data_IF_529796592807
#
_entry.id   IF_529796592807
#
_cell.length_a   1.000
_cell.length_b   1.000
_cell.length_c   1.000
_cell.angle_alpha   90.00
_cell.angle_beta   90.00
_cell.angle_gamma   90.00
#
_symmetry.space_group_name_H-M   'P 1'
#
loop_
_entity.id
_entity.type
_entity.pdbx_description
1 polymer ?
#
# COMPACT_ATOMS: atom_id res chain seq x y z
N UNK A 1 -52.43 -14.49 9.41
CA UNK A 1 -51.85 -13.36 10.26
C UNK A 1 -50.51 -14.01 11.09
N UNK A 2 -50.62 -15.10 11.78
CA UNK A 2 -49.58 -15.19 12.84
C UNK A 2 -47.85 -15.67 12.13
N UNK A 3 -47.72 -16.11 11.07
CA UNK A 3 -46.88 -15.97 10.30
C UNK A 3 -46.00 -15.47 9.70
N UNK A 4 -46.49 -13.94 9.61
CA UNK A 4 -46.15 -13.05 8.81
C UNK A 4 -45.20 -11.87 10.14
N UNK A 5 -46.10 -12.13 11.61
CA UNK A 5 -45.73 -11.52 12.46
C UNK A 5 -44.52 -11.84 13.31
N UNK A 6 -44.36 -13.16 13.05
CA UNK A 6 -43.21 -13.83 13.91
C UNK A 6 -41.80 -13.95 12.63
N UNK A 7 -42.67 -13.69 11.57
CA UNK A 7 -41.45 -13.50 10.44
C UNK A 7 -40.87 -11.47 10.29
N UNK A 8 -41.79 -11.17 10.83
CA UNK A 8 -41.17 -9.79 11.04
C UNK A 8 -40.18 -9.43 12.52
N UNK A 9 -40.83 -10.25 13.62
CA UNK A 9 -40.12 -10.31 14.68
C UNK A 9 -38.97 -10.53 14.77
N UNK A 10 -38.82 -12.11 13.72
CA UNK A 10 -37.61 -12.60 13.66
C UNK A 10 -36.89 -11.79 12.51
N UNK A 11 -37.24 -11.36 12.14
CA UNK A 11 -36.36 -9.97 10.61
C UNK A 11 -35.99 -8.48 12.26
N UNK A 12 -36.52 -8.26 12.67
CA UNK A 12 -36.63 -7.24 13.49
C UNK A 12 -35.33 -8.01 14.83
N UNK A 13 -35.71 -8.89 15.16
CA UNK A 13 -34.36 -9.35 16.72
C UNK A 13 -33.49 -9.38 15.38
N UNK A 14 -33.35 -10.14 14.38
CA UNK A 14 -31.66 -10.16 13.84
C UNK A 14 -31.27 -9.12 13.28
N UNK A 15 -32.09 -7.62 13.26
CA UNK A 15 -31.09 -6.41 12.69
C UNK A 15 -30.68 -6.25 14.16
N UNK A 16 -31.58 -6.41 15.27
CA UNK A 16 -31.27 -5.74 16.52
C UNK A 16 -29.75 -6.35 17.22
N UNK A 17 -30.08 -7.84 16.93
CA UNK A 17 -28.39 -8.80 17.01
C UNK A 17 -27.22 -8.31 16.13
N UNK A 18 -27.27 -7.82 14.51
CA UNK A 18 -26.38 -7.14 14.31
C UNK A 18 -25.85 -6.34 14.60
N UNK A 19 -26.32 -5.47 15.42
CA UNK A 19 -25.78 -3.89 15.75
C UNK A 19 -25.22 -4.23 17.07
N UNK A 20 -25.76 -5.29 17.90
CA UNK A 20 -25.43 -5.17 19.32
C UNK A 20 -24.46 -6.29 19.92
N UNK A 21 -23.93 -7.47 17.96
CA UNK A 21 -22.67 -8.06 18.63
C UNK A 21 -21.40 -7.38 18.45
N UNK A 22 -20.72 -7.80 19.62
CA UNK A 22 -19.40 -7.01 19.26
C UNK A 22 -18.26 -7.86 18.25
N UNK A 23 -17.81 -7.06 17.38
CA UNK A 23 -16.73 -7.53 16.15
C UNK A 23 -16.29 -8.71 16.85
N UNK A 24 -15.62 -8.91 17.47
CA UNK A 24 -15.08 -9.99 18.36
C UNK A 24 -15.83 -11.14 18.54
N UNK A 25 -17.32 -11.44 18.51
CA UNK A 25 -17.54 -12.55 18.72
C UNK A 25 -18.23 -13.19 17.25
N UNK A 26 -18.22 -12.02 16.37
CA UNK A 26 -18.94 -12.61 14.99
C UNK A 26 -17.75 -13.25 14.03
N UNK A 27 -16.21 -12.13 14.70
CA UNK A 27 -15.24 -12.96 14.12
C UNK A 27 -14.63 -14.30 14.22
N UNK A 28 -15.10 -14.70 15.46
CA UNK A 28 -14.71 -16.12 15.53
C UNK A 28 -16.02 -17.16 15.46
N UNK A 29 -16.93 -16.53 14.88
CA UNK A 29 -18.29 -17.44 14.64
C UNK A 29 -18.06 -17.67 12.84
N UNK A 30 -17.62 -16.70 11.98
CA UNK A 30 -17.75 -16.59 10.79
C UNK A 30 -16.79 -17.67 10.34
N UNK A 31 -15.63 -18.59 10.35
CA UNK A 31 -15.49 -19.61 9.84
C UNK A 31 -16.71 -20.91 9.86
N UNK A 32 -17.09 -21.21 10.49
CA UNK A 32 -18.47 -22.19 11.22
C UNK A 32 -19.59 -21.45 10.39
N UNK A 33 -19.93 -19.91 10.31
CA UNK A 33 -21.47 -19.84 9.43
C UNK A 33 -21.05 -19.60 8.16
N UNK A 34 -19.73 -19.65 7.96
CA UNK A 34 -19.32 -19.90 6.31
C UNK A 34 -19.73 -20.82 5.59
N UNK A 35 -19.87 -22.10 6.44
CA UNK A 35 -19.67 -23.32 6.01
C UNK A 35 -21.34 -23.97 6.13
N UNK A 36 -21.90 -23.40 7.03
CA UNK A 36 -23.48 -23.72 6.85
C UNK A 36 -24.07 -23.12 5.91
N UNK A 37 -24.06 -21.69 5.71
CA UNK A 37 -24.24 -20.78 5.06
C UNK A 37 -24.54 -20.31 3.72
N UNK A 38 -23.36 -21.65 3.34
CA UNK A 38 -23.16 -21.11 2.06
C UNK A 38 -23.71 -21.78 0.82
N UNK A 39 -24.99 -22.52 1.08
CA UNK A 39 -26.42 -22.58 0.56
C UNK A 39 -26.95 -22.03 -0.05
N UNK A 40 -27.17 -20.84 0.97
CA UNK A 40 -27.74 -19.22 1.37
C UNK A 40 -27.31 -18.35 0.54
N UNK A 41 -26.12 -18.23 0.85
CA UNK A 41 -25.10 -17.20 0.34
C UNK A 41 -25.43 -16.89 -1.29
N UNK A 42 -24.91 -18.38 -1.94
CA UNK A 42 -25.14 -18.21 -3.36
C UNK A 42 -25.84 -17.42 -4.11
N UNK A 43 -27.20 -17.94 -3.96
CA UNK A 43 -27.79 -16.72 -4.50
C UNK A 43 -28.40 -15.62 -4.41
N UNK A 44 -27.92 -15.47 -2.75
CA UNK A 44 -28.10 -14.04 -2.65
C UNK A 44 -26.96 -12.95 -3.11
N UNK A 45 -25.74 -13.71 -3.25
CA UNK A 45 -24.49 -13.09 -3.81
C UNK A 45 -24.72 -12.53 -5.18
N UNK A 46 -25.65 -14.03 -6.20
CA UNK A 46 -25.88 -13.73 -7.66
C UNK A 46 -27.02 -12.46 -8.08
N UNK A 47 -27.70 -12.40 -6.84
CA UNK A 47 -28.80 -11.15 -7.08
C UNK A 47 -27.98 -9.96 -6.75
N UNK A 48 -27.00 -10.03 -5.16
CA UNK A 48 -26.42 -8.58 -5.44
C UNK A 48 -25.73 -8.25 -6.70
N UNK A 49 -24.59 -8.83 -7.33
CA UNK A 49 -23.25 -9.13 -8.65
C UNK A 49 -24.40 -8.84 -9.39
N UNK A 50 -26.00 -9.37 -9.70
CA UNK A 50 -26.88 -8.77 -10.40
C UNK A 50 -26.94 -7.21 -10.63
N UNK A 51 -27.39 -6.88 -9.41
CA UNK A 51 -28.30 -5.58 -9.06
C UNK A 51 -26.72 -4.47 -9.33
N UNK A 52 -25.98 -4.72 -8.70
CA UNK A 52 -24.19 -4.11 -9.44
C UNK A 52 -23.64 -4.13 -10.16
N UNK A 53 -24.15 -4.56 -11.31
CA UNK A 53 -23.63 -4.50 -12.04
C UNK A 53 -21.97 -5.43 -12.50
N UNK A 54 -21.48 -5.82 -11.01
CA UNK A 54 -20.20 -6.65 -11.51
C UNK A 54 -20.32 -8.05 -11.26
N UNK A 55 -19.89 -9.04 -12.33
CA UNK A 55 -19.88 -10.60 -12.15
C UNK A 55 -18.88 -10.53 -11.47
N UNK A 56 -19.62 -11.39 -10.55
CA UNK A 56 -19.59 -11.89 -8.69
C UNK A 56 -17.85 -12.12 -8.95
N UNK A 57 -17.10 -11.43 -8.72
CA UNK A 57 -15.78 -11.69 -8.01
C UNK A 57 -15.19 -13.22 -7.79
N UNK A 58 -14.90 -13.66 -8.09
CA UNK A 58 -15.06 -15.47 -8.63
C UNK A 58 -14.15 -15.36 -6.91
N UNK A 59 -14.82 -16.42 -6.48
CA UNK A 59 -14.81 -17.44 -4.89
C UNK A 59 -13.08 -16.43 -4.78
N UNK A 60 -13.42 -16.86 -3.15
CA UNK A 60 -11.81 -16.11 -2.47
C UNK A 60 -11.03 -17.44 -3.10
N UNK A 61 -9.74 -17.14 -3.64
CA UNK A 61 -9.04 -18.06 -3.74
C UNK A 61 -8.00 -18.03 -2.43
N UNK A 62 -8.65 -19.08 -1.48
CA UNK A 62 -8.42 -20.01 -0.45
C UNK A 62 -6.81 -20.04 -0.43
N UNK A 63 -6.20 -19.09 -0.08
CA UNK A 63 -4.17 -19.11 -0.04
C UNK A 63 -4.34 -20.90 1.27
N UNK A 64 -3.63 -21.38 -0.10
CA UNK A 64 -3.66 -22.66 0.67
C UNK A 64 -2.31 -22.78 1.64
N UNK A 65 -1.34 -21.82 1.28
CA UNK A 65 -0.36 -21.79 2.30
C UNK A 65 -0.27 -21.83 3.31
N UNK A 66 0.77 -22.29 4.29
CA UNK A 66 0.43 -22.39 5.67
C UNK A 66 0.37 -20.80 5.87
N UNK A 67 -0.47 -20.13 7.15
CA UNK A 67 -0.59 -19.30 7.50
C UNK A 67 0.78 -18.52 7.81
N UNK A 68 1.88 -19.35 8.65
CA UNK A 68 2.98 -18.47 9.04
C UNK A 68 3.72 -18.31 7.71
N UNK A 69 3.56 -18.83 6.82
CA UNK A 69 4.66 -18.08 5.38
C UNK A 69 3.72 -17.08 4.96
N UNK A 70 2.46 -16.91 5.36
CA UNK A 70 1.46 -15.72 4.71
C UNK A 70 2.03 -14.05 5.69
N UNK A 71 1.87 -14.84 7.22
CA UNK A 71 2.58 -13.56 8.21
C UNK A 71 3.67 -13.16 7.73
N UNK A 72 5.02 -13.83 7.41
CA UNK A 72 6.03 -13.71 7.19
C UNK A 72 6.31 -12.89 5.94
N UNK A 73 5.49 -13.31 4.68
CA UNK A 73 5.39 -12.75 3.67
C UNK A 73 5.04 -11.13 3.90
N UNK A 74 3.76 -10.93 4.18
CA UNK A 74 3.01 -10.01 5.21
C UNK A 74 4.03 -8.70 5.69
N UNK A 75 4.80 -9.27 6.55
CA UNK A 75 5.83 -8.64 7.59
C UNK A 75 7.15 -8.00 6.61
N UNK A 76 7.84 -8.95 5.96
CA UNK A 76 8.67 -8.98 4.16
C UNK A 76 8.24 -7.65 3.24
N UNK A 77 6.78 -7.95 3.00
CA UNK A 77 6.09 -6.30 2.33
C UNK A 77 5.78 -4.93 3.09
N UNK A 78 5.65 -5.16 4.33
CA UNK A 78 5.51 -4.40 5.41
C UNK A 78 6.93 -3.23 5.35
N UNK A 79 7.94 -3.95 5.94
CA UNK A 79 9.60 -3.31 5.59
C UNK A 79 9.25 -2.80 4.24
N UNK A 80 9.41 -4.11 2.99
CA UNK A 80 9.82 -2.73 2.13
C UNK A 80 8.90 -1.65 1.65
N UNK A 81 7.43 -1.68 1.94
CA UNK A 81 6.60 -0.48 1.99
C UNK A 81 7.31 0.64 2.89
N UNK A 82 7.39 0.22 3.74
CA UNK A 82 8.25 1.33 5.20
C UNK A 82 8.96 2.16 4.06
N UNK A 83 10.78 1.02 3.90
CA UNK A 83 11.19 1.49 3.27
C UNK A 83 11.18 2.30 1.73
N UNK A 84 10.16 1.93 0.98
CA UNK A 84 10.23 2.61 -0.30
C UNK A 84 9.70 4.00 -0.02
N UNK A 85 8.59 4.01 0.85
CA UNK A 85 8.42 5.12 1.37
C UNK A 85 9.01 6.30 1.81
N UNK A 86 10.08 5.68 3.13
CA UNK A 86 11.07 6.86 3.11
C UNK A 86 12.07 7.18 2.49
N UNK A 87 12.55 6.29 0.79
CA UNK A 87 12.89 6.69 -0.12
C UNK A 87 12.25 7.67 -0.44
N UNK A 88 11.00 7.85 -0.99
CA UNK A 88 10.34 8.82 -1.86
C UNK A 88 10.18 9.53 -0.42
N UNK A 89 10.03 9.92 0.34
CA UNK A 89 10.03 11.31 1.39
C UNK A 89 11.13 11.63 1.10
N UNK A 90 12.49 11.20 1.00
CA UNK A 90 13.80 11.96 0.67
C UNK A 90 14.33 12.47 -0.74
N UNK A 91 13.32 11.62 -1.27
CA UNK A 91 13.62 11.99 -3.19
C UNK A 91 12.32 13.49 -3.31
N UNK A 92 11.20 13.27 -2.59
CA UNK A 92 10.69 15.05 -2.51
C UNK A 92 11.56 15.42 -2.01
N UNK A 93 11.88 15.78 -1.02
CA UNK A 93 12.53 16.58 0.00
C UNK A 93 13.56 17.13 -0.99
N UNK A 94 14.84 16.50 -1.65
CA UNK A 94 14.99 17.00 -2.39
C UNK A 94 15.23 17.67 -3.89
N UNK A 95 13.99 17.19 -3.95
CA UNK A 95 13.30 17.66 -5.38
C UNK A 95 13.20 19.28 -4.81
N UNK A 96 12.23 19.06 -3.60
CA UNK A 96 11.33 20.65 -3.17
C UNK A 96 12.95 21.60 -3.12
N UNK A 97 14.02 20.66 -2.61
CA UNK A 97 14.81 21.93 -2.57
C UNK A 97 15.54 22.42 -3.66
N UNK A 98 15.75 21.25 -4.59
CA UNK A 98 16.12 21.97 -5.76
C UNK A 98 15.35 22.81 -6.86
N UNK A 99 13.76 22.99 -6.44
CA UNK A 99 12.77 23.81 -6.60
C UNK A 99 13.13 25.31 -6.16
N UNK A 100 13.54 25.21 -4.70
CA UNK A 100 14.22 26.54 -4.08
C UNK A 100 16.00 27.63 -5.64
N UNK A 101 16.20 26.73 -6.16
CA UNK A 101 17.01 27.21 -7.08
C UNK A 101 15.80 28.09 -8.02
N UNK A 102 16.94 29.02 -8.36
CA UNK A 102 16.07 30.15 -9.39
C UNK A 102 16.25 28.94 -10.82
N UNK A 103 15.15 28.99 -11.38
CA UNK A 103 14.86 28.44 -12.62
C UNK A 103 15.91 28.55 -13.62
N UNK A 104 16.17 30.02 -14.19
CA UNK A 104 17.56 30.93 -14.80
C UNK A 104 18.71 30.09 -14.48
N UNK A 105 19.07 29.74 -13.52
CA UNK A 105 20.23 29.29 -12.47
C UNK A 105 20.43 27.94 -13.01
N UNK A 106 19.07 27.00 -12.81
CA UNK A 106 19.15 25.36 -12.95
C UNK A 106 19.07 24.81 -14.36
N UNK A 107 18.98 26.14 -15.48
CA UNK A 107 18.55 25.62 -16.53
C UNK A 107 20.28 25.45 -17.06
N UNK A 108 21.21 26.62 -16.53
CA UNK A 108 22.72 26.55 -16.92
C UNK A 108 23.45 25.70 -16.09
N UNK A 109 22.82 24.57 -15.07
CA UNK A 109 23.58 23.94 -14.09
C UNK A 109 23.70 22.39 -14.94
N UNK A 110 24.33 22.01 -14.70
CA UNK A 110 24.82 20.17 -15.21
C UNK A 110 24.75 19.57 -14.09
N UNK A 111 23.92 18.69 -13.80
CA UNK A 111 23.34 17.51 -12.26
C UNK A 111 24.57 16.50 -12.68
N UNK A 112 25.24 16.64 -11.20
CA UNK A 112 26.10 15.20 -11.28
C UNK A 112 26.03 14.71 -10.21
N UNK A 113 25.89 13.20 -10.06
CA UNK A 113 25.87 12.41 -8.84
C UNK A 113 27.00 12.42 -8.60
N UNK A 114 27.01 11.64 -6.71
CA UNK A 114 28.20 12.22 -6.05
C UNK A 114 28.53 10.43 -5.97
N UNK A 115 29.71 9.96 -6.24
CA UNK A 115 30.33 8.65 -5.91
C UNK A 115 30.50 8.17 -4.70
N UNK A 116 31.13 9.23 -4.02
CA UNK A 116 31.48 8.93 -2.74
C UNK A 116 32.84 10.35 -2.26
N UNK A 117 32.55 9.91 -0.99
CA UNK A 117 33.60 10.87 -0.08
C UNK A 117 34.66 9.49 0.59
N UNK A 118 35.33 9.70 -0.50
CA UNK A 118 37.00 8.84 -0.03
C UNK A 118 37.94 9.08 1.41
N UNK A 119 36.94 8.48 1.99
CA UNK A 119 37.48 7.95 3.26
C UNK A 119 38.97 7.89 3.83
N UNK A 120 39.84 8.50 3.31
CA UNK A 120 41.27 8.35 3.33
C UNK A 120 42.45 8.94 3.33
N UNK A 121 41.97 10.42 3.33
CA UNK A 121 42.68 11.52 3.24
C UNK A 121 42.59 12.83 3.16
N UNK A 122 41.69 13.22 2.82
CA UNK A 122 41.32 14.57 2.15
C UNK A 122 39.62 15.26 2.62
N UNK A 123 39.30 15.60 3.32
CA UNK A 123 37.73 16.21 3.95
C UNK A 123 37.79 17.07 3.36
N UNK A 124 38.29 17.46 1.97
CA UNK A 124 38.11 18.62 1.04
C UNK A 124 36.95 17.96 0.00
N UNK A 125 37.75 16.78 -0.47
CA UNK A 125 37.21 16.47 -2.28
C UNK A 125 35.97 15.69 -2.31
N UNK A 126 35.30 16.23 -3.39
CA UNK A 126 33.93 14.96 -3.42
C UNK A 126 34.21 14.37 -4.65
N UNK A 127 33.85 12.77 -4.77
CA UNK A 127 34.35 12.06 -5.74
C UNK A 127 33.25 12.21 -6.92
N UNK A 128 33.24 13.18 -8.27
CA UNK A 128 31.86 12.84 -8.94
C UNK A 128 32.08 12.27 -10.32
N UNK A 129 30.55 11.62 -10.33
CA UNK A 129 30.39 10.78 -11.84
C UNK A 129 29.94 11.30 -12.81
N UNK A 130 31.43 12.16 -12.92
CA UNK A 130 31.31 12.66 -14.84
C UNK A 130 31.74 11.17 -15.44
N UNK A 131 30.92 11.20 -16.93
CA UNK A 131 31.16 10.69 -18.39
C UNK A 131 32.02 12.02 -18.88
N UNK A 132 33.08 11.72 -19.16
CA UNK A 132 34.16 12.67 -20.37
C UNK A 132 33.03 13.39 -21.01
N UNK A 133 31.99 13.67 -21.10
CA UNK A 133 31.35 14.34 -22.11
C UNK A 133 30.51 15.25 -21.49
N UNK A 134 30.71 15.14 -19.87
CA UNK A 134 29.79 16.17 -18.96
C UNK A 134 29.74 17.83 -19.35
N UNK A 135 30.47 18.03 -19.70
CA UNK A 135 30.78 19.37 -20.39
C UNK A 135 31.52 19.91 -18.92
N UNK A 136 31.87 19.11 -17.76
CA UNK A 136 32.66 19.41 -16.49
C UNK A 136 34.17 20.09 -17.29
N UNK A 137 34.36 21.28 -16.64
CA UNK A 137 36.02 21.75 -16.94
C UNK A 137 36.42 22.27 -15.34
N UNK A 138 37.49 22.49 -14.87
CA UNK A 138 38.25 22.91 -14.25
C UNK A 138 37.58 24.04 -13.78
N UNK A 139 37.46 24.46 -12.38
CA UNK A 139 37.42 26.06 -12.18
C UNK A 139 36.08 26.25 -12.17
N UNK A 140 35.00 25.20 -12.14
CA UNK A 140 33.34 25.62 -12.51
C UNK A 140 33.35 25.43 -10.95
N UNK A 141 31.92 26.22 -10.37
CA UNK A 141 31.26 26.37 -9.60
C UNK A 141 30.55 25.42 -8.95
N UNK A 142 30.93 24.89 -7.47
CA UNK A 142 29.65 23.93 -7.34
C UNK A 142 28.56 24.33 -6.41
N UNK A 143 27.25 23.95 -6.85
CA UNK A 143 26.15 24.33 -5.54
C UNK A 143 25.90 23.00 -4.84
N UNK A 144 25.89 23.02 -3.65
CA UNK A 144 25.65 21.99 -2.85
C UNK A 144 24.14 21.98 -1.90
#
# INVERSE_FOLDING_TARGET
MRFTSVFYILLALSGVSAFLLPRRVSEAARPMMGTLLTPVAQPSRAIAAWATGQPGTSRPQFDDRPADEIVRENQELRLANEKLAYDLAQYQQLVAERAKIDPEIRDLCTSVAVIGNEGGGVRDALALKATGLSGLSDGMFVLH
#
